data_IF_782257492461
#
_entry.id   IF_782257492461
#
_cell.length_a   1.000
_cell.length_b   1.000
_cell.length_c   1.000
_cell.angle_alpha   90.00
_cell.angle_beta   90.00
_cell.angle_gamma   90.00
#
_symmetry.space_group_name_H-M   'P 1'
#
loop_
_entity.id
_entity.type
_entity.pdbx_description
1 polymer ?
#
# COMPACT_ATOMS: atom_id res chain seq x y z
N UNK A 1 -0.25 -2.06 12.00
CA UNK A 1 -0.35 -3.40 10.63
C UNK A 1 -0.08 -3.11 9.43
N UNK A 2 0.12 -1.48 9.14
CA UNK A 2 0.77 -0.73 7.63
C UNK A 2 2.34 -1.44 7.66
N UNK A 3 2.93 -1.33 8.83
CA UNK A 3 4.28 -1.53 8.35
C UNK A 3 4.19 -3.47 7.73
N UNK A 4 3.48 -4.08 8.49
CA UNK A 4 4.20 -5.49 8.05
C UNK A 4 3.62 -5.90 6.44
N UNK A 5 2.32 -5.30 6.41
CA UNK A 5 1.59 -5.19 4.95
C UNK A 5 2.78 -4.33 3.70
N UNK A 6 3.36 -3.30 4.11
CA UNK A 6 3.66 -2.48 3.42
C UNK A 6 5.61 -3.14 3.29
N UNK A 7 5.87 -4.03 4.23
CA UNK A 7 8.00 -4.09 4.43
C UNK A 7 7.94 -5.44 4.29
N UNK A 8 6.52 -6.63 4.63
CA UNK A 8 6.76 -7.99 4.50
C UNK A 8 7.12 -8.25 3.33
N UNK A 9 7.81 -9.59 2.69
CA UNK A 9 7.87 -9.83 1.40
C UNK A 9 7.15 -11.46 1.39
N UNK A 10 6.72 -11.82 2.49
CA UNK A 10 5.78 -12.75 1.96
C UNK A 10 4.58 -12.57 1.63
N UNK A 11 3.72 -12.37 0.58
CA UNK A 11 2.21 -12.13 0.19
C UNK A 11 1.20 -12.19 0.70
N UNK A 12 1.14 -13.76 1.53
CA UNK A 12 -0.01 -14.34 2.38
C UNK A 12 0.20 -13.42 3.77
N UNK A 13 1.42 -13.09 4.11
CA UNK A 13 0.90 -12.28 5.07
C UNK A 13 0.79 -10.84 5.10
N UNK A 14 1.36 -10.19 4.02
CA UNK A 14 0.94 -9.06 3.65
C UNK A 14 -0.56 -8.74 3.74
N UNK A 15 -1.19 -9.57 2.49
CA UNK A 15 -2.75 -9.69 2.00
C UNK A 15 -3.32 -9.48 3.79
N UNK A 16 -3.38 -10.24 4.62
CA UNK A 16 -3.63 -10.76 5.46
C UNK A 16 -3.92 -9.16 6.68
N UNK A 17 -2.50 -8.61 6.76
CA UNK A 17 -1.71 -7.33 7.46
C UNK A 17 -3.22 -6.49 6.70
N UNK A 18 -3.09 -6.44 5.45
CA UNK A 18 -4.09 -5.25 4.27
C UNK A 18 -5.91 -5.49 5.41
N UNK A 19 -5.86 -6.95 4.92
CA UNK A 19 -7.53 -7.00 5.58
C UNK A 19 -7.68 -6.71 7.02
N UNK A 20 -6.73 -7.04 7.89
CA UNK A 20 -6.75 -6.46 9.38
C UNK A 20 -6.11 -5.19 9.42
N UNK A 21 -6.27 -4.34 8.74
CA UNK A 21 -6.23 -2.97 8.86
C UNK A 21 -7.92 -2.61 7.87
N UNK A 22 -8.41 -2.85 7.02
CA UNK A 22 -9.99 -2.90 7.27
C UNK A 22 -10.59 -2.92 8.16
N UNK A 23 -10.44 -4.01 8.47
CA UNK A 23 -11.44 -4.72 9.79
C UNK A 23 -11.14 -4.24 11.06
N UNK A 24 -10.05 -2.63 11.49
CA UNK A 24 -9.40 -2.07 12.38
C UNK A 24 -10.20 -1.28 12.57
N UNK A 25 -11.29 -0.75 13.73
CA UNK A 25 -11.95 0.49 14.55
C UNK A 25 -10.29 1.08 15.03
N UNK A 26 -9.34 0.96 15.20
CA UNK A 26 -8.35 2.40 15.51
C UNK A 26 -8.05 3.23 14.56
N UNK A 27 -7.48 4.11 14.97
CA UNK A 27 -7.15 5.58 14.60
C UNK A 27 -5.15 5.82 14.67
N UNK A 28 -4.82 6.02 13.77
CA UNK A 28 -3.54 6.55 13.58
C UNK A 28 -3.51 7.90 13.59
N UNK A 29 -3.64 8.65 15.16
CA UNK A 29 -4.26 10.15 15.21
C UNK A 29 -5.89 10.43 14.89
N UNK A 30 -5.45 11.26 13.83
CA UNK A 30 -6.50 11.94 12.65
C UNK A 30 -7.00 11.02 12.11
N UNK A 31 -5.97 10.38 11.42
CA UNK A 31 -6.25 9.71 10.23
C UNK A 31 -7.16 7.93 10.80
N UNK A 32 -8.12 7.80 10.20
CA UNK A 32 -8.84 6.23 9.95
C UNK A 32 -7.70 5.30 9.56
N UNK A 33 -7.63 4.25 10.11
CA UNK A 33 -6.96 3.48 9.43
C UNK A 33 -6.77 2.40 8.23
N UNK A 34 -8.24 2.91 7.80
CA UNK A 34 -8.99 2.54 6.71
C UNK A 34 -7.74 3.02 5.42
N UNK A 35 -7.66 4.50 5.81
CA UNK A 35 -6.48 5.24 4.63
C UNK A 35 -5.10 4.59 4.44
N UNK A 36 -4.78 4.14 5.30
CA UNK A 36 -3.45 3.89 5.53
C UNK A 36 -3.53 2.73 4.88
N UNK A 37 -4.60 1.54 5.21
CA UNK A 37 -4.76 -0.16 4.96
C UNK A 37 -5.20 0.44 2.92
N UNK A 38 -5.69 1.19 2.76
CA UNK A 38 -6.00 1.81 0.62
C UNK A 38 -4.60 2.21 0.84
N UNK A 39 -3.75 2.66 1.23
CA UNK A 39 -2.42 2.89 0.34
C UNK A 39 -1.63 1.57 1.13
N UNK A 40 -1.59 0.70 1.83
CA UNK A 40 -1.01 -0.64 1.93
C UNK A 40 -1.68 -1.22 0.81
N UNK A 41 -2.61 -1.92 0.62
CA UNK A 41 -2.97 -2.73 -0.45
C UNK A 41 -2.52 -1.69 -1.72
N UNK A 42 -2.40 -1.11 -1.99
CA UNK A 42 -2.26 -0.18 -3.29
C UNK A 42 -0.88 -0.72 -3.69
N UNK A 43 0.38 -0.59 -2.09
CA UNK A 43 1.76 -0.81 -2.74
C UNK A 43 1.93 -2.21 -2.68
N UNK A 44 0.80 -3.36 -2.29
CA UNK A 44 0.95 -5.01 -2.47
C UNK A 44 0.50 -4.48 -3.82
N UNK A 45 -0.46 -4.25 -3.97
CA UNK A 45 -1.35 -4.89 -5.54
C UNK A 45 0.15 -4.03 -6.78
N UNK A 46 1.04 -2.86 -6.22
CA UNK A 46 2.34 -2.39 -7.21
C UNK A 46 3.12 -3.30 -7.41
N UNK A 47 3.75 -3.80 -6.44
CA UNK A 47 5.20 -4.50 -5.81
C UNK A 47 4.67 -6.14 -6.47
N UNK A 48 3.50 -6.66 -6.13
CA UNK A 48 3.30 -7.99 -6.48
C UNK A 48 2.55 -8.48 -7.96
N UNK A 49 2.56 -7.34 -8.27
CA UNK A 49 2.11 -6.81 -10.32
C UNK A 49 2.86 -8.46 -10.96
N UNK A 50 2.23 -8.76 -11.68
CA UNK A 50 2.81 -10.25 -12.31
C UNK A 50 4.51 -10.49 -11.73
N UNK A 51 4.02 -11.20 -10.49
CA UNK A 51 4.67 -11.87 -9.44
C UNK A 51 3.72 -13.41 -10.27
N UNK A 52 3.98 -14.31 -10.86
CA UNK A 52 3.51 -15.83 -10.61
C UNK A 52 3.78 -16.34 -9.23
N UNK A 53 2.44 -16.85 -8.86
CA UNK A 53 2.48 -17.74 -7.80
C UNK A 53 2.76 -19.38 -7.61
N UNK A 54 4.00 -19.06 -6.96
CA UNK A 54 4.23 -20.53 -6.65
C UNK A 54 3.68 -21.36 -4.96
N UNK A 55 2.71 -21.78 -5.16
CA UNK A 55 1.55 -22.41 -4.12
C UNK A 55 1.21 -21.07 -3.32
N UNK A 56 0.75 -21.09 -2.20
CA UNK A 56 0.14 -20.18 -1.84
C UNK A 56 0.47 -18.67 -1.17
N UNK A 57 1.68 -18.51 -1.58
CA UNK A 57 2.00 -17.45 -1.52
C UNK A 57 3.80 -16.75 -2.41
N UNK A 58 3.89 -16.16 -2.36
CA UNK A 58 4.45 -15.12 -3.39
C UNK A 58 5.88 -14.20 -2.96
N UNK A 59 7.29 -14.55 -2.93
CA UNK A 59 8.14 -13.77 -2.34
C UNK A 59 8.55 -12.69 -3.27
N UNK A 60 8.23 -11.29 -2.20
CA UNK A 60 8.54 -10.37 -3.24
C UNK A 60 10.06 -10.01 -3.65
N UNK A 61 10.32 -9.30 -4.67
CA UNK A 61 12.00 -9.56 -4.92
C UNK A 61 11.90 -7.75 -4.44
N UNK A 62 13.29 -7.68 -4.28
CA UNK A 62 14.23 -6.28 -3.72
C UNK A 62 13.68 -5.21 -5.25
N UNK A 63 14.06 -6.11 -6.17
CA UNK A 63 13.88 -4.88 -7.33
C UNK A 63 12.39 -4.09 -7.36
N UNK A 64 11.39 -5.11 -7.05
CA UNK A 64 10.18 -4.33 -6.99
C UNK A 64 9.97 -3.66 -6.02
N UNK A 65 10.42 -3.43 -5.27
CA UNK A 65 10.10 -3.27 -4.05
C UNK A 65 9.61 -1.48 -3.69
N UNK A 66 8.88 -0.92 -3.01
CA UNK A 66 8.27 0.68 -2.69
C UNK A 66 9.53 0.78 -1.75
N UNK A 67 9.68 1.91 -1.91
CA UNK A 67 11.49 2.18 -0.70
C UNK A 67 10.76 3.79 0.16
N UNK A 68 10.43 4.83 -0.49
CA UNK A 68 9.60 5.82 -0.13
C UNK A 68 8.10 5.83 -0.59
N UNK A 69 7.42 6.57 0.30
CA UNK A 69 5.91 6.97 0.31
C UNK A 69 5.38 8.13 0.35
N UNK A 70 4.62 8.84 0.10
CA UNK A 70 4.05 10.40 0.51
C UNK A 70 2.67 9.93 0.19
N UNK A 71 1.64 10.32 0.76
CA UNK A 71 0.04 10.15 0.07
C UNK A 71 -0.55 11.21 0.86
N UNK A 72 -1.10 12.17 0.15
CA UNK A 72 -1.70 12.84 -0.02
C UNK A 72 -3.78 12.62 0.08
N UNK A 73 -4.45 12.62 0.78
CA UNK A 73 -5.78 12.59 1.12
C UNK A 73 -7.00 13.94 0.67
N UNK A 74 -7.06 13.91 -0.26
CA UNK A 74 -8.13 14.92 -1.01
C UNK A 74 -9.43 14.29 -0.87
N UNK A 75 -10.13 14.26 0.32
CA UNK A 75 -11.13 14.28 0.79
C UNK A 75 -12.60 14.60 0.23
N UNK A 76 -12.21 15.91 -0.28
CA UNK A 76 -13.14 16.53 -1.24
C UNK A 76 -13.54 15.84 -2.70
N UNK A 77 -12.83 15.13 -3.32
CA UNK A 77 -12.21 15.05 -4.13
C UNK A 77 -12.18 13.60 -3.91
N UNK A 78 -12.96 12.68 -3.13
CA UNK A 78 -12.97 11.40 -2.81
C UNK A 78 -11.64 10.59 -3.36
N UNK A 79 -10.42 10.83 -3.32
CA UNK A 79 -9.29 10.13 -3.46
C UNK A 79 -7.95 10.31 -2.69
N UNK A 80 -7.00 9.39 -2.93
CA UNK A 80 -5.89 9.47 -2.29
C UNK A 80 -4.52 9.76 -3.23
N UNK A 81 -4.02 10.53 -3.57
CA UNK A 81 -2.84 10.74 -4.40
C UNK A 81 -1.52 10.11 -3.89
N UNK A 82 -1.00 8.99 -3.88
CA UNK A 82 0.44 8.72 -3.44
C UNK A 82 1.30 8.54 -4.66
N UNK A 83 2.47 9.10 -3.86
CA UNK A 83 3.57 9.10 -4.55
C UNK A 83 4.49 8.40 -4.02
N UNK A 84 5.71 8.16 -4.69
CA UNK A 84 5.99 6.90 -4.70
C UNK A 84 8.07 6.70 -5.24
N UNK A 85 8.29 6.03 -4.64
CA UNK A 85 9.87 5.38 -5.49
C UNK A 85 10.10 4.17 -5.28
N UNK A 86 10.64 3.47 -6.14
CA UNK A 86 10.83 2.03 -6.15
C UNK A 86 12.36 2.03 -5.96
N UNK A 87 12.92 0.90 -5.12
CA UNK A 87 13.74 0.13 -4.92
C UNK A 87 14.92 0.27 -6.27
N UNK A 88 16.23 0.78 -6.85
CA UNK A 88 17.04 1.17 -5.72
C UNK A 88 16.46 2.77 -5.55
N UNK A 89 16.62 3.38 -4.34
CA UNK A 89 16.49 4.82 -4.46
C UNK A 89 17.70 5.45 -4.30
N UNK A 90 17.58 6.30 -5.07
CA UNK A 90 19.15 7.57 -5.30
C UNK A 90 18.15 8.67 -4.84
N UNK A 91 18.86 10.15 -4.44
CA UNK A 91 18.05 11.26 -4.49
C UNK A 91 17.53 11.92 -6.03
N UNK A 92 17.88 11.67 -7.33
CA UNK A 92 17.59 11.78 -8.35
C UNK A 92 16.55 10.63 -8.60
N UNK A 93 16.02 9.59 -8.25
CA UNK A 93 15.17 8.50 -8.78
C UNK A 93 13.60 9.53 -8.72
N UNK A 94 13.28 8.75 -9.71
CA UNK A 94 11.75 8.85 -10.30
C UNK A 94 10.99 8.75 -9.47
N UNK A 95 10.27 9.80 -9.01
CA UNK A 95 8.97 10.31 -8.15
C UNK A 95 7.86 9.72 -9.13
N UNK A 96 7.09 7.64 -9.01
CA UNK A 96 5.92 7.53 -9.24
C UNK A 96 4.38 7.92 -8.46
N UNK A 97 3.70 7.94 -9.63
CA UNK A 97 2.71 8.23 -8.72
C UNK A 97 1.35 7.39 -9.16
N UNK A 98 0.21 7.05 -8.37
CA UNK A 98 -0.83 6.78 -8.15
C UNK A 98 -1.96 7.06 -7.60
N UNK A 99 -3.38 6.84 -8.14
CA UNK A 99 -4.86 7.62 -7.34
C UNK A 99 -4.85 6.08 -6.93
N UNK A 100 -5.40 6.47 -5.67
CA UNK A 100 -6.28 5.61 -4.80
C UNK A 100 -7.68 6.19 -4.72
N UNK A 101 -8.97 5.48 -4.76
CA UNK A 101 -10.44 6.08 -4.75
C UNK A 101 -10.76 5.50 -3.74
N UNK A 102 -11.11 6.58 -2.81
CA UNK A 102 -12.31 6.85 -1.64
C UNK A 102 -13.38 6.04 -1.71
N UNK A 103 -13.42 4.66 -1.75
CA UNK A 103 -14.65 4.15 -2.26
C UNK A 103 -15.43 4.61 -0.55
N UNK A 104 -16.27 5.42 -1.49
CA UNK A 104 -17.90 5.55 -0.65
C UNK A 104 -18.82 4.68 -0.79
N UNK A 105 -18.72 3.47 0.04
CA UNK A 105 -19.57 1.90 0.05
C UNK A 105 -20.94 3.19 0.99
N UNK A 106 -21.45 3.57 0.58
CA UNK A 106 -22.92 3.90 0.96
C UNK A 106 -23.30 3.52 2.45
N UNK A 107 -23.31 4.58 3.43
CA UNK A 107 -24.21 4.51 4.84
C UNK A 107 -25.50 3.64 4.64
#
# INVERSE_FOLDING_TARGET
MFLVASRCRDSRIRWKAVNLMFHSTLYHGVWRDQYSGLCAQRIVELEEHGLERIGESVYVPRHRRIRKISADIQEEKGQIVMHFVRWPYMPESEILSTLIPLRTENI
#
